data_IF_917443757621
#
_entry.id   IF_917443757621
#
_cell.length_a   1.000
_cell.length_b   1.000
_cell.length_c   1.000
_cell.angle_alpha   90.00
_cell.angle_beta   90.00
_cell.angle_gamma   90.00
#
_symmetry.space_group_name_H-M   'P 1'
#
loop_
_entity.id
_entity.type
_entity.pdbx_description
1 polymer ?
#
# COMPACT_ATOMS: atom_id res chain seq x y z
N UNK A 1 -17.78 -0.81 -0.61
CA UNK A 1 -16.33 -0.93 0.07
C UNK A 1 -16.36 -1.06 1.46
N UNK A 2 -15.13 -1.43 1.99
CA UNK A 2 -15.04 -1.11 3.22
C UNK A 2 -13.95 -0.68 3.57
N UNK A 3 -13.64 0.11 4.88
CA UNK A 3 -12.69 0.89 4.96
C UNK A 3 -12.19 0.47 6.70
N UNK A 4 -11.11 -0.13 6.84
CA UNK A 4 -10.78 -0.55 8.32
C UNK A 4 -9.67 0.08 8.74
N UNK A 5 -9.68 0.28 9.93
CA UNK A 5 -8.39 1.22 11.04
C UNK A 5 -8.27 0.91 12.31
N UNK A 6 -7.63 0.69 13.11
CA UNK A 6 -7.18 0.71 13.92
C UNK A 6 -8.26 -0.80 15.19
N UNK A 7 -8.57 -1.49 14.46
CA UNK A 7 -9.14 -2.47 14.73
C UNK A 7 -10.38 -2.70 14.51
N UNK A 8 -11.32 -1.36 14.04
CA UNK A 8 -12.67 -1.42 13.58
C UNK A 8 -12.38 -1.16 12.06
N UNK A 9 -13.79 -1.31 11.60
CA UNK A 9 -14.45 -1.55 10.02
C UNK A 9 -15.56 -0.51 9.88
N UNK A 10 -15.99 -0.15 9.00
CA UNK A 10 -16.85 1.22 8.39
C UNK A 10 -17.18 0.79 6.95
N UNK A 11 -18.06 -0.17 6.71
CA UNK A 11 -18.78 -0.44 5.32
C UNK A 11 -19.47 1.03 4.69
N UNK A 12 -18.62 1.32 3.68
CA UNK A 12 -19.20 2.14 2.61
C UNK A 12 -20.08 1.83 1.15
N UNK A 13 -21.13 2.03 1.39
CA UNK A 13 -22.48 1.86 0.63
C UNK A 13 -22.62 3.25 -0.44
N UNK A 14 -22.63 2.74 -1.69
CA UNK A 14 -22.38 4.15 -3.28
C UNK A 14 -23.85 3.59 -3.58
N UNK A 15 -24.87 4.09 -2.91
CA UNK A 15 -26.21 4.07 -4.05
C UNK A 15 -26.60 4.58 -5.49
N UNK A 16 -26.32 4.13 -6.55
CA UNK A 16 -26.96 4.77 -7.77
C UNK A 16 -27.90 5.16 -8.10
N UNK A 17 -28.58 5.74 -8.37
CA UNK A 17 -29.37 6.16 -9.23
C UNK A 17 -30.93 5.33 -9.78
N UNK A 18 -29.79 3.91 -10.14
CA UNK A 18 -30.72 3.20 -10.97
C UNK A 18 -30.94 1.84 -9.85
N UNK A 19 -32.41 2.04 -9.26
CA UNK A 19 -33.18 1.30 -8.40
C UNK A 19 -33.34 -0.40 -8.59
N UNK A 20 -32.66 -1.02 -7.73
CA UNK A 20 -32.96 -2.67 -7.19
C UNK A 20 -34.66 -3.09 -8.18
N UNK A 21 -34.75 -4.03 -8.47
CA UNK A 21 -36.00 -4.50 -8.20
C UNK A 21 -36.80 -4.79 -7.22
N UNK A 22 -38.19 -4.45 -6.88
CA UNK A 22 -38.75 -4.45 -5.70
C UNK A 22 -38.28 -5.41 -5.06
N UNK A 23 -38.02 -6.98 -5.70
CA UNK A 23 -38.51 -7.92 -5.34
C UNK A 23 -37.25 -8.43 -4.13
N UNK A 24 -35.60 -7.47 -4.02
CA UNK A 24 -34.14 -7.57 -3.59
C UNK A 24 -34.28 -6.87 -2.27
N UNK A 25 -35.22 -5.67 -2.35
CA UNK A 25 -35.41 -4.57 -1.31
C UNK A 25 -35.67 -5.44 0.18
N UNK A 26 -36.70 -6.45 0.31
CA UNK A 26 -36.36 -7.58 1.82
C UNK A 26 -35.45 -7.85 2.53
N UNK A 27 -35.17 -8.28 1.15
CA UNK A 27 -33.71 -9.52 1.14
C UNK A 27 -32.77 -8.69 1.69
N UNK A 28 -32.17 -7.41 1.59
CA UNK A 28 -31.03 -6.20 1.18
C UNK A 28 -31.74 -5.57 2.41
N UNK A 29 -32.71 -5.15 2.81
CA UNK A 29 -33.03 -4.92 4.07
C UNK A 29 -32.98 -5.92 5.68
N UNK A 30 -32.62 -7.38 5.42
CA UNK A 30 -32.52 -8.85 6.42
C UNK A 30 -31.40 -8.30 6.52
N UNK A 31 -30.44 -8.74 5.20
CA UNK A 31 -29.14 -8.44 4.89
C UNK A 31 -28.43 -7.63 6.07
N UNK A 32 -28.64 -6.13 5.82
CA UNK A 32 -27.78 -4.95 6.85
C UNK A 32 -28.59 -5.57 8.26
N UNK A 33 -29.65 -5.36 8.54
CA UNK A 33 -29.89 -5.67 9.43
C UNK A 33 -29.47 -7.14 10.57
N UNK A 34 -28.99 -7.54 9.63
CA UNK A 34 -28.17 -8.99 10.49
C UNK A 34 -26.76 -8.36 10.60
N UNK A 35 -26.54 -7.48 9.87
CA UNK A 35 -24.89 -6.84 9.66
C UNK A 35 -24.83 -6.00 10.87
N UNK A 36 -25.52 -5.28 11.12
CA UNK A 36 -25.72 -4.32 11.89
C UNK A 36 -25.76 -4.74 13.27
N UNK A 37 -26.30 -5.80 13.43
CA UNK A 37 -26.62 -6.70 15.07
C UNK A 37 -25.05 -7.05 15.16
N UNK A 38 -24.39 -7.78 14.03
CA UNK A 38 -23.34 -8.07 14.48
C UNK A 38 -21.75 -7.43 14.22
N UNK A 39 -22.50 -5.85 14.84
CA UNK A 39 -21.58 -4.69 15.39
C UNK A 39 -20.91 -4.01 13.75
N UNK A 40 -21.71 -4.19 12.76
CA UNK A 40 -21.46 -3.26 11.76
C UNK A 40 -21.88 -2.36 11.23
N UNK A 41 -21.09 -1.24 10.91
CA UNK A 41 -21.38 0.37 10.88
C UNK A 41 -21.66 0.94 9.35
N UNK A 42 -22.56 1.39 9.22
CA UNK A 42 -22.78 1.95 7.27
C UNK A 42 -22.81 3.16 7.37
N UNK A 43 -22.29 3.70 6.50
CA UNK A 43 -22.40 5.11 5.57
C UNK A 43 -22.97 4.68 4.26
N UNK A 44 -23.99 5.32 3.67
CA UNK A 44 -24.39 5.93 2.48
C UNK A 44 -24.10 6.66 1.85
N UNK A 45 -23.99 6.77 0.45
CA UNK A 45 -23.41 7.78 -0.62
C UNK A 45 -24.63 8.05 -1.42
N UNK A 46 -25.32 8.68 -1.84
CA UNK A 46 -25.99 8.41 -2.44
C UNK A 46 -25.42 9.59 -3.86
N UNK A 47 -25.32 8.43 -5.25
CA UNK A 47 -24.28 9.12 -6.19
C UNK A 47 -25.39 10.42 -6.62
N UNK A 48 -26.31 10.90 -7.01
CA UNK A 48 -26.72 12.05 -7.03
C UNK A 48 -25.98 13.27 -6.13
N UNK A 49 -26.11 13.14 -5.21
CA UNK A 49 -25.56 13.98 -3.65
C UNK A 49 -24.22 13.85 -3.88
N UNK A 50 -23.73 13.00 -4.48
CA UNK A 50 -21.93 12.90 -4.36
C UNK A 50 -21.41 13.50 -6.08
N UNK A 51 -22.27 13.49 -6.52
CA UNK A 51 -22.14 14.43 -8.50
C UNK A 51 -22.48 15.62 -8.54
N UNK A 52 -23.59 16.17 -7.15
CA UNK A 52 -23.50 17.37 -7.51
C UNK A 52 -22.42 17.99 -6.47
N UNK A 53 -22.59 17.52 -5.28
CA UNK A 53 -21.18 18.50 -4.24
C UNK A 53 -20.00 17.25 -3.69
N UNK A 54 -19.14 16.73 -4.50
CA UNK A 54 -18.57 15.93 -3.92
C UNK A 54 -18.15 15.84 -2.55
N UNK A 55 -17.63 17.52 -2.36
CA UNK A 55 -16.57 17.48 -0.80
C UNK A 55 -17.40 17.30 0.39
N UNK A 56 -19.01 18.09 0.22
CA UNK A 56 -19.92 17.81 0.71
C UNK A 56 -20.21 16.61 1.35
N UNK A 57 -19.91 15.77 0.39
CA UNK A 57 -20.51 14.62 0.39
C UNK A 57 -19.39 13.54 0.97
N UNK A 58 -18.16 13.73 1.06
CA UNK A 58 -17.07 12.95 1.28
C UNK A 58 -16.97 13.24 2.81
N UNK A 59 -17.19 14.94 3.04
CA UNK A 59 -17.02 15.63 4.54
C UNK A 59 -18.26 14.67 5.70
N UNK A 60 -19.66 14.35 4.99
CA UNK A 60 -20.03 13.16 5.95
C UNK A 60 -19.43 11.73 5.94
N UNK A 61 -18.49 11.17 5.06
CA UNK A 61 -17.65 10.22 5.28
C UNK A 61 -16.63 10.09 6.21
N UNK A 62 -15.86 11.31 5.83
CA UNK A 62 -14.69 11.51 7.05
C UNK A 62 -15.49 12.08 8.62
N UNK A 63 -16.41 12.86 8.65
CA UNK A 63 -17.04 13.06 10.01
C UNK A 63 -17.48 11.48 10.62
N UNK A 64 -17.85 10.71 9.83
CA UNK A 64 -17.99 9.61 10.45
C UNK A 64 -17.02 8.50 10.54
N UNK A 65 -16.23 8.53 9.98
CA UNK A 65 -14.81 8.04 10.09
C UNK A 65 -14.40 8.01 11.78
N UNK A 66 -14.27 9.36 11.69
CA UNK A 66 -13.82 10.24 13.07
C UNK A 66 -14.67 9.70 14.54
N UNK A 67 -16.11 9.78 13.94
CA UNK A 67 -16.62 9.27 14.99
C UNK A 67 -17.09 7.85 15.45
N UNK A 68 -16.10 6.78 14.86
CA UNK A 68 -16.28 5.44 14.86
C UNK A 68 -14.43 5.18 15.23
N UNK A 69 -14.00 6.42 15.10
CA UNK A 69 -12.10 5.84 15.69
C UNK A 69 -11.83 5.40 14.63
N UNK A 70 -11.27 5.39 13.20
CA UNK A 70 -11.30 4.47 12.19
C UNK A 70 -9.98 6.01 11.81
N UNK A 71 -9.00 5.64 12.53
CA UNK A 71 -7.57 6.50 11.66
C UNK A 71 -7.25 5.94 10.76
N UNK A 72 -6.50 6.84 9.74
CA UNK A 72 -5.54 6.61 8.46
C UNK A 72 -4.54 6.03 9.13
N UNK A 73 -4.67 4.81 8.78
CA UNK A 73 -2.90 4.13 9.02
C UNK A 73 -2.00 4.36 8.22
N UNK A 74 -0.88 4.63 8.37
CA UNK A 74 0.08 4.58 8.07
C UNK A 74 0.39 4.16 7.09
N UNK A 75 0.37 3.83 5.45
CA UNK A 75 0.44 2.61 4.89
C UNK A 75 1.64 1.72 4.73
N UNK A 76 2.26 1.16 5.47
CA UNK A 76 3.68 1.07 6.23
C UNK A 76 3.78 -0.02 4.81
N UNK A 77 3.01 -0.48 3.73
CA UNK A 77 3.87 -0.83 2.56
C UNK A 77 4.53 -0.40 1.67
N UNK A 78 4.52 1.30 2.08
CA UNK A 78 5.11 2.14 0.98
C UNK A 78 6.85 1.95 1.94
N UNK A 79 7.07 1.56 2.96
CA UNK A 79 8.24 1.91 3.48
C UNK A 79 8.38 0.60 3.22
N UNK A 80 8.11 -0.73 3.78
CA UNK A 80 8.31 -1.67 3.19
C UNK A 80 8.85 -2.23 1.66
N UNK A 81 8.25 -1.71 1.13
CA UNK A 81 8.75 -1.42 -0.82
C UNK A 81 10.13 -0.53 -0.60
N UNK A 82 10.27 0.66 -0.44
CA UNK A 82 10.94 1.70 -0.34
C UNK A 82 12.28 1.02 0.60
N UNK A 83 12.24 0.31 1.79
CA UNK A 83 13.19 -0.96 2.40
C UNK A 83 13.98 -2.06 1.20
N UNK A 84 12.97 -2.31 0.87
CA UNK A 84 13.95 -3.56 0.69
C UNK A 84 14.11 -3.43 -1.22
N UNK A 85 14.10 -2.11 -1.91
CA UNK A 85 14.58 -1.72 -3.09
C UNK A 85 15.85 -1.09 -2.50
N UNK A 86 16.11 -0.44 -1.32
CA UNK A 86 17.82 0.14 -0.95
C UNK A 86 18.16 -1.22 -0.65
N UNK A 87 17.94 -2.43 0.17
CA UNK A 87 18.68 -3.55 0.31
C UNK A 87 19.13 -4.17 -1.04
N UNK A 88 18.29 -3.84 -1.89
CA UNK A 88 18.76 -4.83 -3.33
C UNK A 88 19.73 -3.94 -3.84
N UNK A 89 19.27 -2.42 -4.12
CA UNK A 89 20.63 -1.52 -4.67
C UNK A 89 21.82 -1.83 -3.86
N UNK A 90 21.66 -1.60 -2.15
CA UNK A 90 23.00 -1.84 -1.43
C UNK A 90 23.76 -3.29 -2.12
N UNK A 91 22.90 -3.88 -1.84
CA UNK A 91 24.02 -5.43 -2.19
C UNK A 91 24.16 -5.57 -3.78
N UNK A 92 23.73 -4.44 -4.85
CA UNK A 92 24.35 -4.92 -5.78
C UNK A 92 25.71 -4.15 -6.13
N UNK A 93 25.66 -2.78 -5.07
CA UNK A 93 26.64 -2.03 -5.09
C UNK A 93 27.86 -3.17 -4.75
N UNK A 94 27.73 -3.31 -3.43
CA UNK A 94 28.56 -3.74 -2.74
C UNK A 94 29.19 -4.85 -3.26
N UNK A 95 28.57 -6.19 -4.08
CA UNK A 95 28.90 -7.13 -5.27
C UNK A 95 29.79 -6.50 -6.42
N UNK A 96 29.44 -5.77 -7.01
CA UNK A 96 30.09 -4.31 -7.83
C UNK A 96 31.64 -3.78 -7.56
N UNK A 97 31.65 -3.57 -6.18
CA UNK A 97 32.92 -3.20 -5.50
C UNK A 97 34.03 -4.68 -5.06
N UNK A 98 33.41 -5.20 -4.65
CA UNK A 98 34.16 -6.48 -4.24
C UNK A 98 34.51 -6.96 -5.93
N UNK A 99 34.04 -7.18 -7.14
CA UNK A 99 34.74 -7.72 -8.60
C UNK A 99 35.50 -6.28 -8.16
N UNK A 100 35.37 -4.91 -8.68
CA UNK A 100 36.44 -4.21 -9.24
C UNK A 100 37.54 -4.11 -7.80
N UNK A 101 37.42 -4.20 -6.60
CA UNK A 101 38.70 -4.64 -5.78
C UNK A 101 39.66 -5.78 -6.10
N UNK A 102 38.53 -6.82 -6.47
CA UNK A 102 39.63 -8.12 -7.34
C UNK A 102 40.13 -7.76 -8.12
N UNK A 103 39.60 -7.43 -9.33
CA UNK A 103 40.52 -6.86 -10.40
C UNK A 103 41.26 -5.84 -10.48
N UNK A 104 41.63 -4.81 -9.29
CA UNK A 104 42.70 -4.22 -8.96
C UNK A 104 43.43 -5.28 -8.44
N UNK A 105 42.95 -5.80 -6.52
CA UNK A 105 44.29 -6.54 -6.43
C UNK A 105 45.03 -7.67 -7.39
N UNK A 106 44.26 -8.43 -8.43
CA UNK A 106 45.17 -9.07 -9.40
C UNK A 106 45.54 -8.55 -10.57
N UNK A 107 45.37 -7.25 -10.77
CA UNK A 107 46.24 -6.54 -11.38
C UNK A 107 47.69 -6.29 -11.14
N UNK A 108 47.47 -5.81 -10.13
CA UNK A 108 48.59 -5.77 -9.38
C UNK A 108 49.53 -7.00 -8.82
N UNK A 109 49.01 -7.96 -8.75
CA UNK A 109 50.02 -9.06 -8.62
C UNK A 109 50.62 -9.49 -9.71
N UNK A 110 49.68 -9.58 -10.86
CA UNK A 110 50.32 -10.15 -12.37
C UNK A 110 51.26 -8.70 -13.08
N UNK A 111 51.08 -7.07 -12.33
CA UNK A 111 52.19 -6.56 -12.33
C UNK A 111 53.60 -6.64 -11.78
N UNK A 112 53.61 -7.18 -10.78
CA UNK A 112 54.74 -7.33 -9.73
C UNK A 112 55.43 -8.57 -9.93
N UNK A 113 54.53 -9.64 -10.73
CA UNK A 113 55.13 -11.12 -11.54
C UNK A 113 56.20 -10.27 -12.86
N UNK A 114 55.51 -10.04 -13.57
CA UNK A 114 55.89 -9.42 -14.90
C UNK A 114 57.38 -8.61 -14.60
N UNK A 115 57.68 -7.93 -13.76
CA UNK A 115 58.57 -6.86 -13.58
C UNK A 115 59.63 -8.05 -12.45
N UNK A 116 59.64 -8.77 -12.32
CA UNK A 116 60.42 -9.86 -11.19
C UNK A 116 60.76 -10.51 -12.63
N UNK A 117 60.49 -10.99 -13.79
CA UNK A 117 60.98 -12.19 -14.32
C UNK A 117 61.79 -10.91 -15.35
N UNK A 118 61.04 -9.37 -15.83
CA UNK A 118 62.06 -8.62 -16.66
C UNK A 118 63.39 -8.20 -16.26
N UNK A 119 63.89 -8.69 -14.99
CA UNK A 119 64.97 -8.64 -14.38
C UNK A 119 66.05 -9.47 -15.15
N UNK A 120 66.92 -8.93 -16.33
CA UNK A 120 68.44 -9.81 -16.75
C UNK A 120 69.24 -9.57 -15.81
N UNK A 121 69.70 -10.92 -15.33
CA UNK A 121 71.18 -10.51 -14.33
C UNK A 121 71.82 -11.09 -15.53
#
# INVERSE_FOLDING_TARGET
MVVEGSGRRLAIECDGDRWHPWDKWDDDMARQAILERLGWRFVRIRGTQFFRNPDATMRLVFERLESEHIAPEANNRISDTQAHQVAEVKGQLEQENEIRDWIIQRSAELRRKWLAEESPG
#
